data_IF_328856908938
#
_entry.id   IF_328856908938
#
_cell.length_a   1.000
_cell.length_b   1.000
_cell.length_c   1.000
_cell.angle_alpha   90.00
_cell.angle_beta   90.00
_cell.angle_gamma   90.00
#
_symmetry.space_group_name_H-M   'P 1'
#
loop_
_entity.id
_entity.type
_entity.pdbx_description
1 polymer ?
#
# COMPACT_ATOMS: atom_id res chain seq x y z
N UNK A 1 -14.65 -0.45 -28.85
CA UNK A 1 -13.87 -0.20 -27.29
C UNK A 1 -13.80 -1.04 -26.79
N UNK A 2 -12.81 -2.18 -26.99
CA UNK A 2 -12.60 -3.29 -26.13
C UNK A 2 -12.11 -2.56 -24.94
N UNK A 3 -13.54 -2.96 -23.92
CA UNK A 3 -12.63 -2.85 -22.25
C UNK A 3 -11.91 -3.85 -21.99
N UNK A 4 -10.36 -3.78 -21.98
CA UNK A 4 -9.43 -4.95 -21.60
C UNK A 4 -9.65 -5.14 -20.13
N UNK A 5 -10.40 -5.41 -19.15
CA UNK A 5 -10.40 -5.63 -17.78
C UNK A 5 -8.95 -6.73 -17.95
N UNK A 6 -8.15 -6.82 -18.01
CA UNK A 6 -7.08 -7.15 -17.45
C UNK A 6 -7.29 -7.58 -15.79
N UNK A 7 -7.64 -8.55 -15.62
CA UNK A 7 -7.56 -9.28 -14.24
C UNK A 7 -6.17 -9.43 -14.00
N UNK A 8 -5.85 -7.98 -12.73
CA UNK A 8 -4.43 -8.74 -12.85
C UNK A 8 -4.47 -9.24 -11.67
N UNK A 9 -3.62 -10.49 -11.55
CA UNK A 9 -3.59 -11.47 -10.65
C UNK A 9 -2.59 -11.20 -9.17
N UNK A 10 -3.12 -10.86 -8.19
CA UNK A 10 -2.36 -10.50 -7.19
C UNK A 10 -1.91 -11.83 -6.21
N UNK A 11 -0.66 -11.89 -5.84
CA UNK A 11 -0.37 -12.96 -4.79
C UNK A 11 -1.55 -12.93 -3.32
N UNK A 12 -1.88 -14.09 -3.12
CA UNK A 12 -3.24 -13.65 -1.69
C UNK A 12 -1.61 -12.97 -0.88
N UNK A 13 -0.49 -13.52 -0.22
CA UNK A 13 0.41 -12.93 0.13
C UNK A 13 0.74 -11.90 -0.16
N UNK A 14 0.56 -10.59 0.78
CA UNK A 14 1.51 -9.55 0.49
C UNK A 14 2.92 -9.24 0.27
N UNK A 15 3.64 -10.13 0.69
CA UNK A 15 4.82 -10.29 1.12
C UNK A 15 4.99 -11.21 -0.44
N UNK A 16 4.57 -11.56 -1.15
CA UNK A 16 4.86 -11.87 -2.68
C UNK A 16 4.90 -11.05 -3.28
N UNK A 17 4.77 -9.53 -3.28
CA UNK A 17 4.24 -8.79 -4.34
C UNK A 17 5.05 -7.98 -4.38
N UNK A 18 5.90 -7.84 -5.64
CA UNK A 18 7.11 -7.31 -6.45
C UNK A 18 6.28 -5.27 -6.53
N UNK A 19 7.10 -4.68 -6.76
CA UNK A 19 6.91 -3.40 -7.31
C UNK A 19 5.25 -3.18 -8.57
N UNK A 20 5.70 -4.30 -9.27
CA UNK A 20 4.31 -3.89 -10.56
C UNK A 20 2.98 -4.23 -9.83
N UNK A 21 2.97 -5.51 -8.88
CA UNK A 21 1.81 -5.64 -7.98
C UNK A 21 1.73 -4.23 -6.67
N UNK A 22 2.70 -3.71 -6.82
CA UNK A 22 2.37 -2.58 -5.54
C UNK A 22 1.69 -1.37 -6.50
N UNK A 23 2.51 -1.15 -7.50
CA UNK A 23 1.45 -0.18 -8.21
C UNK A 23 0.37 -0.27 -9.00
N UNK A 24 0.01 -1.65 -9.52
CA UNK A 24 -1.46 -1.65 -9.85
C UNK A 24 -2.41 -1.66 -8.38
N UNK A 25 -1.69 -2.34 -7.45
CA UNK A 25 -2.29 -1.87 -6.69
C UNK A 25 -3.04 -0.65 -5.94
N UNK A 26 -2.22 -0.14 -5.96
CA UNK A 26 -2.39 1.65 -5.78
C UNK A 26 -2.95 2.14 -6.52
N UNK A 27 -2.67 2.09 -7.87
CA UNK A 27 -3.33 2.58 -9.02
C UNK A 27 -4.93 2.10 -9.01
N UNK A 28 -5.29 1.11 -8.98
CA UNK A 28 -6.69 0.20 -9.24
C UNK A 28 -7.12 0.84 -8.07
N UNK A 29 -6.73 1.17 -7.42
CA UNK A 29 -7.86 1.86 -5.77
C UNK A 29 -8.17 3.34 -5.45
N UNK A 30 -7.51 3.82 -6.90
CA UNK A 30 -7.36 5.17 -7.07
C UNK A 30 -6.39 6.23 -6.42
N UNK A 31 -5.33 5.72 -5.30
CA UNK A 31 -4.04 6.08 -5.06
C UNK A 31 -2.82 6.37 -5.93
N UNK A 32 -3.53 7.59 -6.42
CA UNK A 32 -2.36 8.15 -7.45
C UNK A 32 -0.97 8.59 -6.51
N UNK A 33 -1.04 9.60 -5.59
CA UNK A 33 -0.10 10.31 -5.33
C UNK A 33 0.64 8.70 -4.69
N UNK A 34 0.14 8.24 -3.75
CA UNK A 34 0.62 7.12 -3.02
C UNK A 34 1.50 6.30 -4.17
N UNK A 35 0.90 5.92 -5.45
CA UNK A 35 1.65 4.73 -6.09
C UNK A 35 3.42 6.22 -6.75
N UNK A 36 3.02 7.02 -7.04
CA UNK A 36 4.16 7.92 -7.32
C UNK A 36 5.07 8.13 -6.68
N UNK A 37 4.72 8.10 -4.88
CA UNK A 37 5.44 7.77 -3.97
C UNK A 37 6.58 6.67 -3.66
N UNK A 38 5.46 5.85 -3.66
CA UNK A 38 6.12 4.26 -3.67
C UNK A 38 6.55 3.92 -4.50
N UNK A 39 6.67 4.06 -6.08
CA UNK A 39 7.32 3.87 -7.30
C UNK A 39 8.31 2.15 -6.83
N UNK A 40 9.34 2.64 -6.15
CA UNK A 40 9.74 1.30 -6.10
C UNK A 40 9.74 0.83 -4.87
N UNK A 41 8.32 0.41 -4.51
CA UNK A 41 7.82 -0.40 -3.58
C UNK A 41 7.72 -1.32 -3.52
N UNK A 42 7.89 -2.62 -3.19
CA UNK A 42 7.16 -4.50 -2.96
C UNK A 42 6.66 -3.98 -1.88
N UNK A 43 6.16 -5.84 -1.76
CA UNK A 43 5.21 -5.53 -0.93
C UNK A 43 5.60 -5.52 1.00
N UNK A 44 6.94 -6.28 1.01
CA UNK A 44 7.72 -6.36 2.35
C UNK A 44 7.99 -4.81 2.31
N UNK A 45 8.38 -3.59 1.64
CA UNK A 45 8.58 -2.26 2.04
C UNK A 45 7.38 -1.93 2.73
N UNK A 46 5.93 -2.16 1.46
CA UNK A 46 4.81 -1.57 2.29
C UNK A 46 4.22 -2.30 3.41
N UNK A 47 4.85 -3.15 4.14
CA UNK A 47 4.92 -3.99 5.29
C UNK A 47 5.22 -3.04 6.52
N UNK A 48 6.65 -2.98 6.21
CA UNK A 48 7.69 -1.99 6.89
C UNK A 48 7.09 -0.53 7.12
N UNK A 49 6.76 0.11 5.90
CA UNK A 49 6.31 1.48 5.69
C UNK A 49 4.64 1.53 6.85
N UNK A 50 4.02 0.39 7.09
CA UNK A 50 3.08 0.43 7.58
C UNK A 50 3.12 0.06 9.25
N UNK A 51 4.29 -0.55 9.60
CA UNK A 51 4.68 -0.78 10.71
C UNK A 51 5.33 0.64 11.63
N UNK A 52 6.26 1.50 10.36
CA UNK A 52 6.18 2.64 10.80
C UNK A 52 5.54 3.37 10.93
N UNK A 53 4.68 3.55 10.19
CA UNK A 53 3.27 4.68 10.72
C UNK A 53 2.84 4.08 11.91
N UNK A 54 2.67 2.60 12.52
CA UNK A 54 1.69 2.26 13.80
C UNK A 54 2.86 3.01 14.55
N UNK A 55 3.96 2.51 14.81
CA UNK A 55 5.12 2.67 15.87
C UNK A 55 5.64 3.94 16.18
N UNK A 56 5.86 4.36 15.21
CA UNK A 56 6.76 5.79 15.16
C UNK A 56 5.78 7.36 15.73
N UNK A 57 5.71 8.22 15.98
CA UNK A 57 5.48 9.86 15.98
C UNK A 57 4.69 9.87 14.57
N UNK A 58 3.31 9.76 14.62
CA UNK A 58 2.40 9.90 13.12
C UNK A 58 2.55 11.41 13.05
N UNK A 59 3.25 11.89 13.92
CA UNK A 59 2.78 13.89 12.93
C UNK A 59 4.29 13.59 12.21
N UNK A 60 4.78 13.09 12.81
CA UNK A 60 6.62 13.23 11.94
C UNK A 60 6.60 12.00 10.79
N UNK A 61 6.22 11.24 10.82
CA UNK A 61 6.21 10.43 9.30
C UNK A 61 4.85 11.19 8.33
N UNK A 62 4.10 11.45 8.76
CA UNK A 62 3.11 12.85 8.18
C UNK A 62 4.03 13.66 7.34
N UNK A 63 4.60 14.12 8.19
CA UNK A 63 5.66 15.28 8.02
C UNK A 63 6.78 15.14 6.67
N UNK A 64 7.17 14.18 6.87
CA UNK A 64 7.90 13.42 6.43
C UNK A 64 7.84 12.70 4.39
N UNK A 65 6.95 12.40 4.86
CA UNK A 65 5.41 11.76 3.52
C UNK A 65 5.52 13.22 3.11
N UNK A 66 5.06 14.19 3.66
CA UNK A 66 4.38 15.70 3.06
C UNK A 66 5.76 16.08 2.31
N UNK A 67 6.58 15.93 2.98
CA UNK A 67 8.08 16.88 2.30
C UNK A 67 8.77 16.09 1.34
N UNK A 68 8.53 14.39 1.00
CA UNK A 68 9.03 13.80 0.15
C UNK A 68 8.17 13.45 -1.32
N UNK A 69 6.41 13.83 -0.78
CA UNK A 69 5.63 13.62 -1.94
C UNK A 69 5.70 14.96 -2.86
N UNK A 70 5.95 16.13 -1.93
CA UNK A 70 6.35 17.82 -2.76
C UNK A 70 7.75 17.58 -3.10
N UNK A 71 8.58 16.87 -2.66
CA UNK A 71 9.78 16.80 -3.57
C UNK A 71 9.89 16.12 -5.22
N UNK A 72 9.27 14.78 -4.57
CA UNK A 72 9.59 14.15 -5.76
C UNK A 72 8.10 13.95 -6.70
N UNK A 73 7.02 15.11 -6.85
CA UNK A 73 5.72 14.79 -7.19
C UNK A 73 5.42 16.32 -7.72
N UNK A 74 6.35 17.35 -7.07
CA UNK A 74 5.22 18.68 -7.08
C UNK A 74 3.51 19.08 -6.50
N UNK A 75 3.74 17.97 -5.15
CA UNK A 75 2.48 17.61 -4.90
C UNK A 75 1.86 17.43 -3.56
N UNK A 76 1.59 18.52 -2.48
CA UNK A 76 1.33 18.12 -1.06
C UNK A 76 0.49 16.69 -1.28
N UNK A 77 1.00 15.95 -0.55
CA UNK A 77 0.30 14.12 0.16
C UNK A 77 -1.00 14.90 0.72
N UNK A 78 -2.26 14.12 -0.13
CA UNK A 78 -3.09 14.20 0.17
C UNK A 78 -3.57 13.82 1.43
N UNK A 79 -4.12 14.42 2.99
CA UNK A 79 -4.51 13.60 3.85
C UNK A 79 -5.12 12.49 3.60
N UNK A 80 -6.48 12.59 2.66
CA UNK A 80 -7.27 11.63 2.42
C UNK A 80 -7.35 10.58 1.99
N UNK A 81 -6.21 10.78 1.19
CA UNK A 81 -5.56 9.97 0.22
C UNK A 81 -4.88 8.70 0.95
N UNK A 82 -3.80 9.93 2.01
CA UNK A 82 -2.95 8.22 3.03
C UNK A 82 -4.15 7.83 4.26
N UNK A 83 -4.76 8.52 4.56
CA UNK A 83 -6.20 7.71 5.10
C UNK A 83 -6.92 6.23 4.14
N UNK A 84 -6.84 7.03 3.02
CA UNK A 84 -7.59 6.19 1.84
C UNK A 84 -6.78 4.77 2.15
N UNK A 85 -5.60 4.71 1.94
CA UNK A 85 -4.19 3.92 1.67
C UNK A 85 -4.14 3.51 3.11
N UNK A 86 -4.25 4.11 4.50
CA UNK A 86 -3.88 3.34 5.94
C UNK A 86 -5.40 2.17 5.70
N UNK A 87 -6.28 2.54 5.36
CA UNK A 87 -7.71 1.43 5.64
C UNK A 87 -7.73 0.38 4.75
N UNK A 88 -7.14 0.40 3.45
CA UNK A 88 -6.91 -0.75 2.57
C UNK A 88 -5.87 -1.67 3.42
N UNK A 89 -4.49 -0.94 3.41
CA UNK A 89 -3.76 -1.47 3.93
C UNK A 89 -3.86 -2.26 5.11
N UNK A 90 -4.64 -1.72 6.05
CA UNK A 90 -5.53 -2.61 7.32
C UNK A 90 -6.42 -4.15 6.78
N UNK A 91 -6.68 -3.59 5.89
CA UNK A 91 -7.66 -4.62 5.27
C UNK A 91 -6.78 -5.61 4.77
N UNK A 92 -5.72 -5.70 4.03
CA UNK A 92 -4.96 -6.47 3.84
C UNK A 92 -3.98 -7.42 4.35
N UNK A 93 -3.82 -6.44 5.66
CA UNK A 93 -2.74 -6.86 6.34
C UNK A 93 -4.20 -8.37 7.30
N UNK A 94 -4.87 -7.79 7.82
CA UNK A 94 -6.19 -8.72 8.41
C UNK A 94 -6.52 -9.87 7.46
N UNK A 95 -6.63 -10.17 6.09
CA UNK A 95 -6.42 -11.02 5.12
C UNK A 95 -5.70 -11.71 5.38
N UNK A 96 -4.46 -11.42 6.08
CA UNK A 96 -3.06 -11.98 6.51
C UNK A 96 -3.67 -13.04 7.49
N UNK A 97 -3.90 -12.51 8.41
CA UNK A 97 -4.02 -13.30 9.87
C UNK A 97 -5.10 -14.14 9.50
N UNK A 98 -6.34 -13.88 9.29
CA UNK A 98 -7.40 -15.05 9.12
C UNK A 98 -7.01 -16.38 8.40
N UNK A 99 -5.89 -16.55 7.58
CA UNK A 99 -5.31 -17.02 7.12
C UNK A 99 -4.56 -18.42 7.91
N UNK A 100 -3.96 -18.07 8.80
CA UNK A 100 -2.96 -19.21 9.91
C UNK A 100 -4.09 -19.48 10.78
N UNK A 101 -5.85 -19.34 11.29
CA UNK A 101 -6.20 -19.71 12.46
C UNK A 101 -7.26 -20.71 11.62
N UNK A 102 -7.12 -20.74 9.86
CA UNK A 102 -7.76 -22.05 9.40
C UNK A 102 -7.67 -23.73 9.38
N UNK A 103 -5.79 -23.63 9.26
CA UNK A 103 -4.96 -25.14 9.11
C UNK A 103 -5.63 -25.98 10.24
N UNK A 104 -6.61 -27.00 10.02
CA UNK A 104 -6.68 -28.05 11.17
C UNK A 104 -5.04 -28.60 11.48
N UNK A 105 -4.75 -28.76 12.44
CA UNK A 105 -3.97 -29.60 12.71
C UNK A 105 -4.21 -30.88 12.34
N UNK A 106 -3.55 -31.86 11.29
CA UNK A 106 -3.59 -33.14 10.99
C UNK A 106 -2.37 -34.08 12.14
#
# INVERSE_FOLDING_TARGET
MTSISSTFIFPENILDWNEIHVQNWLISHGLLQMSRLFTNFNGQSLMYMSEIIENIHIQQVVSLLQDDSLRRTNQNLSLVELSHFRSLFNQQKQSLTSTIVTKPTK
#
